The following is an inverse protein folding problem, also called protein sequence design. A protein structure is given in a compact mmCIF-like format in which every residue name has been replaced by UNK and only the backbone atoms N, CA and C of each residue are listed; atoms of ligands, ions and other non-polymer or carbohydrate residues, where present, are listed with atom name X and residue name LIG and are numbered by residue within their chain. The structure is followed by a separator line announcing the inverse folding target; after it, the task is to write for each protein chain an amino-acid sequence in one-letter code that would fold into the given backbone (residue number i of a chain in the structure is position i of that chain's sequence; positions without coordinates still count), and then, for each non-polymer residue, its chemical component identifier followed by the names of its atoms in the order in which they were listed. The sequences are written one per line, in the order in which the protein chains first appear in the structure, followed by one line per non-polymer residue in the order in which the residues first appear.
data_IF_698859794092
#
_entry.id   IF_698859794092
#
_cell.length_a   1.000
_cell.length_b   1.000
_cell.length_c   1.000
_cell.angle_alpha   90.00
_cell.angle_beta   90.00
_cell.angle_gamma   90.00
#
_symmetry.space_group_name_H-M   'P 1'
#
loop_
_entity.id
_entity.type
_entity.pdbx_description
1 polymer ?
#
# COMPACT_ATOMS: atom_id res chain seq x y z
N UNK A 1 -12.06 2.92 7.11
CA UNK A 1 -10.81 2.58 6.77
C UNK A 1 -11.00 3.03 5.35
N UNK A 2 -9.60 3.41 4.89
CA UNK A 2 -10.09 4.10 3.50
C UNK A 2 -9.64 2.43 2.27
N UNK A 3 -9.85 3.49 1.51
CA UNK A 3 -9.85 1.80 0.31
C UNK A 3 -7.99 1.75 0.11
N UNK A 4 -7.05 2.51 0.26
CA UNK A 4 -5.49 1.95 0.03
C UNK A 4 -4.72 2.08 1.44
N UNK A 5 -5.86 2.02 2.76
CA UNK A 5 -5.69 1.38 3.80
C UNK A 5 -4.79 -0.66 4.14
N UNK A 6 -3.80 -0.76 3.44
CA UNK A 6 -3.28 -1.82 3.49
C UNK A 6 -2.60 -2.77 4.57
N UNK A 7 -2.39 -1.70 5.80
CA UNK A 7 -1.96 -2.36 6.91
C UNK A 7 -0.41 -2.72 7.15
N UNK A 8 0.24 -2.82 8.12
CA UNK A 8 1.84 -3.15 7.84
C UNK A 8 2.30 -4.09 7.04
N UNK A 9 3.33 -3.67 6.46
CA UNK A 9 4.70 -4.82 6.10
C UNK A 9 5.47 -5.05 6.85
N UNK A 10 6.34 -6.54 7.20
CA UNK A 10 6.90 -6.02 7.97
C UNK A 10 8.10 -7.79 7.57
N UNK A 11 9.48 -6.56 7.53
CA UNK A 11 10.73 -6.61 7.19
C UNK A 11 11.82 -7.83 8.30
N UNK A 12 12.23 -8.78 7.51
CA UNK A 12 12.58 -9.94 7.86
C UNK A 12 14.27 -9.43 8.24
N UNK A 13 15.17 -10.02 9.21
CA UNK A 13 16.54 -9.13 9.66
C UNK A 13 17.39 -9.43 8.80
N UNK A 14 17.10 -9.42 7.35
CA UNK A 14 17.83 -8.83 6.14
C UNK A 14 17.24 -7.90 5.26
N UNK A 15 16.01 -7.45 6.06
CA UNK A 15 15.46 -6.23 5.53
C UNK A 15 14.41 -6.79 4.15
N UNK A 16 13.91 -7.56 4.18
CA UNK A 16 13.33 -8.11 3.33
C UNK A 16 11.98 -8.29 3.31
N UNK A 17 10.68 -8.13 2.80
CA UNK A 17 9.80 -7.85 3.42
C UNK A 17 8.37 -8.25 1.75
N UNK A 18 7.91 -9.74 2.39
CA UNK A 18 7.12 -9.81 1.20
C UNK A 18 5.62 -10.08 1.71
N UNK A 19 4.68 -9.66 1.21
CA UNK A 19 3.37 -9.47 1.32
C UNK A 19 2.33 -9.89 0.41
N UNK A 20 1.47 -10.93 0.66
CA UNK A 20 0.30 -11.04 -0.19
C UNK A 20 -0.97 -11.02 0.21
N UNK A 21 -2.10 -9.88 -0.30
CA UNK A 21 -2.88 -9.78 0.70
C UNK A 21 -4.72 -9.44 -0.47
N UNK A 22 -5.59 -10.32 0.02
CA UNK A 22 -6.67 -9.79 -1.26
C UNK A 22 -7.21 -8.81 -0.71
N UNK A 23 -7.88 -7.84 -1.29
CA UNK A 23 -8.63 -6.69 -1.11
C UNK A 23 -10.10 -6.44 -2.43
N UNK A 24 -10.49 -6.08 -1.60
CA UNK A 24 -12.39 -5.87 -2.25
C UNK A 24 -12.75 -4.54 -2.51
N UNK A 25 -11.84 -3.63 -1.99
CA UNK A 25 -12.30 -2.02 -1.87
C UNK A 25 -11.42 -1.31 -3.38
N UNK A 26 -10.78 -1.99 -4.51
CA UNK A 26 -9.97 -1.16 -5.04
C UNK A 26 -10.33 -1.75 -6.61
N UNK A 27 -10.24 -0.95 -7.64
CA UNK A 27 -10.51 -1.78 -8.52
C UNK A 27 -9.23 -1.13 -9.37
N UNK A 28 -8.79 -1.96 -10.63
CA UNK A 28 -7.27 -1.22 -11.41
C UNK A 28 -7.46 -0.29 -12.26
N UNK A 29 -8.52 -0.20 -12.58
CA UNK A 29 -9.18 0.79 -13.84
C UNK A 29 -10.38 0.67 -13.88
N UNK A 30 -11.49 0.52 -12.73
CA UNK A 30 -13.09 1.01 -12.76
C UNK A 30 -13.10 1.68 -12.30
N UNK A 31 -14.51 2.07 -11.82
CA UNK A 31 -15.31 3.77 -11.82
C UNK A 31 -15.39 3.67 -10.04
N UNK A 32 -15.19 2.95 -9.07
CA UNK A 32 -15.19 2.62 -7.48
C UNK A 32 -13.41 2.43 -7.25
N UNK A 33 -12.82 3.17 -6.46
CA UNK A 33 -11.28 3.23 -6.17
C UNK A 33 -10.66 2.71 -7.08
N UNK A 34 -10.01 3.75 -8.41
CA UNK A 34 -9.14 3.04 -9.48
C UNK A 34 -8.14 3.41 -8.75
N UNK A 35 -6.66 2.34 -8.78
CA UNK A 35 -5.70 2.80 -8.34
C UNK A 35 -4.68 2.90 -9.58
N UNK A 36 -4.93 2.56 -10.63
CA UNK A 36 -4.06 3.29 -11.48
C UNK A 36 -3.49 4.34 -11.69
N UNK A 37 -2.43 4.68 -11.84
CA UNK A 37 -1.89 6.16 -11.54
C UNK A 37 -1.42 6.68 -10.31
N UNK A 38 -2.00 5.95 -9.37
CA UNK A 38 -1.60 6.18 -8.04
C UNK A 38 -0.42 5.68 -7.36
N UNK A 39 -0.34 6.09 -6.09
CA UNK A 39 1.00 5.65 -5.55
C UNK A 39 0.39 4.53 -4.22
N UNK A 40 1.88 3.32 -4.61
CA UNK A 40 1.98 2.49 -3.02
C UNK A 40 3.09 3.54 -2.40
N UNK A 41 2.99 3.00 -0.95
CA UNK A 41 4.14 3.91 -0.04
C UNK A 41 4.58 3.17 0.36
N UNK A 42 5.46 2.79 1.02
CA UNK A 42 5.94 1.99 2.55
C UNK A 42 6.40 3.63 2.67
N UNK A 43 6.12 3.04 4.83
CA UNK A 43 6.33 4.04 5.67
C UNK A 43 7.17 3.63 7.29
N UNK A 44 7.39 4.71 7.36
CA UNK A 44 9.39 4.02 8.40
C UNK A 44 8.90 3.37 9.70
N UNK A 45 7.10 3.44 10.17
CA UNK A 45 6.90 3.50 11.50
C UNK A 45 4.99 2.47 11.09
N UNK A 46 5.22 1.84 12.03
CA UNK A 46 3.92 0.82 12.26
C UNK A 46 2.75 1.69 12.09
N UNK A 47 2.11 1.46 11.11
CA UNK A 47 0.30 2.18 11.23
C UNK A 47 -0.24 1.52 12.58
N UNK A 48 -0.66 2.45 12.99
CA UNK A 48 -1.83 1.89 14.43
C UNK A 48 -3.01 2.53 14.20
N UNK A 49 -3.42 2.57 13.22
CA UNK A 49 -4.34 2.69 12.79
C UNK A 49 -5.46 4.33 13.48
N UNK A 50 -4.33 5.26 13.71
CA UNK A 50 -4.51 6.45 14.19
C UNK A 50 -5.19 7.20 12.62
N UNK A 51 -5.70 8.45 13.17
CA UNK A 51 -6.32 8.92 11.74
C UNK A 51 -5.65 10.25 11.35
N UNK A 52 -4.97 11.02 10.73
CA UNK A 52 -5.61 10.24 9.32
C UNK A 52 -4.53 8.78 8.74
N UNK A 53 -3.41 8.95 9.22
CA UNK A 53 -2.31 8.16 8.32
C UNK A 53 -1.44 7.38 9.40
N UNK A 54 -2.52 6.99 10.22
CA UNK A 54 -1.79 5.94 11.30
C UNK A 54 -1.08 5.94 11.62
N UNK A 55 -0.23 7.31 12.21
CA UNK A 55 1.14 7.94 12.94
C UNK A 55 2.21 6.75 12.29
N UNK A 56 1.81 6.79 11.15
CA UNK A 56 3.55 5.53 10.39
C UNK A 56 4.63 6.72 10.01
N UNK A 57 4.50 7.86 10.45
CA UNK A 57 6.19 8.53 10.41
C UNK A 57 5.98 8.62 8.18
N UNK A 58 7.55 9.12 8.71
CA UNK A 58 8.18 9.03 6.86
C UNK A 58 7.46 8.14 5.65
N UNK A 59 7.37 8.41 4.65
CA UNK A 59 7.30 7.94 3.58
C UNK A 59 8.92 7.53 2.90
N UNK A 60 8.98 6.11 3.31
CA UNK A 60 10.42 5.73 3.05
C UNK A 60 10.53 4.85 1.26
N UNK A 61 9.49 4.76 0.63
CA UNK A 61 9.60 4.57 -0.36
C UNK A 61 8.20 4.83 -1.40
N UNK A 62 8.36 4.62 -2.26
CA UNK A 62 7.04 5.04 -3.37
C UNK A 62 6.90 4.35 -4.61
N UNK A 63 6.32 3.62 -4.94
CA UNK A 63 5.99 3.41 -6.50
C UNK A 63 4.83 3.63 -7.49
N UNK A 64 4.52 4.18 -8.65
CA UNK A 64 3.22 4.71 -9.32
C UNK A 64 2.83 2.67 -9.98
N UNK A 65 1.33 2.87 -9.78
CA UNK A 65 0.82 1.14 -10.05
C UNK A 65 0.91 1.89 -11.55
N UNK A 66 1.11 1.22 -12.36
CA UNK A 66 1.12 0.96 -13.81
C UNK A 66 0.33 -0.17 -14.31
N UNK A 67 0.05 -0.17 -16.08
CA UNK A 67 -0.37 -1.55 -16.37
C UNK A 67 0.88 -2.17 -16.87
N UNK A 68 0.92 -3.10 -16.33
CA UNK A 68 2.08 -4.23 -16.84
C UNK A 68 1.34 -5.25 -17.77
N UNK A 69 1.90 -6.02 -18.50
CA UNK A 69 1.46 -6.94 -19.40
C UNK A 69 1.15 -8.19 -18.17
N UNK A 70 0.15 -9.11 -18.60
CA UNK A 70 0.21 -10.46 -17.70
C UNK A 70 1.43 -11.28 -17.88
N UNK A 71 2.05 -11.74 -16.86
CA UNK A 71 3.19 -12.92 -17.09
C UNK A 71 3.05 -13.81 -17.93
#
# INVERSE_FOLDING_TARGET
RHAGDFGNLVADATGRAHKVITVENITIAGTRNPIVGRGVIVHAKMDDGGQPTGNAGARIAQGVIGIAKTP
#
